data_IF_502909859213
#
_entry.id   IF_502909859213
#
_cell.length_a   1.000
_cell.length_b   1.000
_cell.length_c   1.000
_cell.angle_alpha   90.00
_cell.angle_beta   90.00
_cell.angle_gamma   90.00
#
_symmetry.space_group_name_H-M   'P 1'
#
loop_
_entity.id
_entity.type
_entity.pdbx_description
1 polymer ?
#
# COMPACT_ATOMS: atom_id res chain seq x y z
N UNK A 1 11.29 -18.12 -27.58
CA UNK A 1 11.25 -16.83 -26.89
C UNK A 1 10.22 -16.56 -27.06
N UNK A 2 8.54 -16.82 -26.53
CA UNK A 2 7.30 -16.14 -27.02
C UNK A 2 7.43 -14.60 -27.23
N UNK A 3 6.51 -13.85 -28.03
CA UNK A 3 6.57 -12.59 -27.92
C UNK A 3 6.40 -12.10 -27.13
N UNK A 4 6.25 -11.29 -26.36
CA UNK A 4 5.69 -10.71 -25.19
C UNK A 4 4.42 -9.37 -25.40
N UNK A 5 4.46 -9.18 -26.55
CA UNK A 5 3.78 -8.64 -27.41
C UNK A 5 1.84 -8.76 -27.10
N UNK A 6 2.38 -10.44 -26.85
CA UNK A 6 0.99 -11.73 -27.27
C UNK A 6 0.62 -12.14 -25.52
N UNK A 7 1.58 -11.90 -24.53
CA UNK A 7 0.98 -12.23 -23.52
C UNK A 7 -0.52 -10.98 -22.63
N UNK A 8 -1.17 -11.65 -22.32
CA UNK A 8 -2.48 -11.66 -21.36
C UNK A 8 -2.59 -11.80 -20.07
N UNK A 9 -2.56 -10.92 -19.25
CA UNK A 9 -2.99 -11.02 -18.06
C UNK A 9 -4.01 -10.40 -17.50
N UNK A 10 -4.45 -11.05 -16.68
CA UNK A 10 -6.04 -11.21 -16.05
C UNK A 10 -5.84 -10.62 -14.59
N UNK A 11 -6.42 -9.38 -13.80
CA UNK A 11 -6.26 -9.60 -12.52
C UNK A 11 -7.54 -9.43 -11.91
N UNK A 12 -7.78 -9.97 -10.76
CA UNK A 12 -9.03 -10.07 -10.08
C UNK A 12 -9.10 -9.35 -8.95
N UNK A 13 -9.88 -8.40 -8.11
CA UNK A 13 -9.88 -7.99 -7.46
C UNK A 13 -11.04 -7.76 -6.55
N UNK A 14 -11.34 -7.75 -5.87
CA UNK A 14 -12.66 -7.23 -4.84
C UNK A 14 -12.19 -6.37 -3.32
N UNK A 15 -12.90 -5.45 -3.20
CA UNK A 15 -12.55 -4.34 -2.81
C UNK A 15 -13.31 -4.39 -1.70
N UNK A 16 -12.46 -4.48 -0.45
CA UNK A 16 -12.83 -4.79 0.37
C UNK A 16 -12.29 -3.76 1.87
N UNK A 17 -10.81 -3.36 1.96
CA UNK A 17 -10.62 -1.81 2.44
C UNK A 17 -10.24 -0.80 1.55
N UNK A 18 -11.79 -0.56 1.11
CA UNK A 18 -11.73 0.44 0.24
C UNK A 18 -10.76 0.90 -1.03
N UNK A 19 -9.67 2.06 -0.77
CA UNK A 19 -8.93 2.69 -1.12
C UNK A 19 -7.40 1.55 -1.43
N UNK A 20 -7.37 0.60 -0.42
CA UNK A 20 -6.50 -0.10 -0.21
C UNK A 20 -5.88 -1.08 -1.48
N UNK A 21 -6.91 -2.06 -1.57
CA UNK A 21 -6.96 -3.32 -2.31
C UNK A 21 -7.41 -2.51 -4.07
N UNK A 22 -8.30 -1.69 -4.12
CA UNK A 22 -8.37 -0.67 -5.39
C UNK A 22 -7.09 -0.36 -5.80
N UNK A 23 -6.16 0.31 -5.22
CA UNK A 23 -5.13 0.81 -5.29
C UNK A 23 -3.75 0.29 -5.84
N UNK A 24 -3.92 -1.00 -4.84
CA UNK A 24 -2.69 -1.80 -5.24
C UNK A 24 -2.70 -2.53 -6.34
N UNK A 25 -4.01 -3.21 -6.61
CA UNK A 25 -4.43 -4.08 -7.53
C UNK A 25 -4.31 -2.83 -9.08
N UNK A 26 -4.97 -1.43 -9.59
CA UNK A 26 -4.87 -0.39 -10.49
C UNK A 26 -3.11 -0.45 -10.30
N UNK A 27 -2.25 -0.19 -9.16
CA UNK A 27 -1.02 -0.18 -9.81
C UNK A 27 -0.29 -1.35 -10.17
N UNK A 28 -0.23 -2.39 -9.54
CA UNK A 28 0.11 -3.31 -9.97
C UNK A 28 -0.43 -3.52 -11.71
N UNK A 29 -1.59 -3.20 -12.26
CA UNK A 29 -1.78 -3.45 -13.26
C UNK A 29 -1.09 -2.64 -14.63
N UNK A 30 -0.92 -1.23 -13.77
CA UNK A 30 -0.01 -0.63 -14.87
C UNK A 30 1.47 -0.94 -14.76
N UNK A 31 1.91 -0.92 -13.57
CA UNK A 31 3.35 -1.65 -14.07
C UNK A 31 3.89 -2.56 -14.57
N UNK A 32 2.78 -3.86 -14.40
CA UNK A 32 2.56 -4.55 -15.27
C UNK A 32 2.78 -4.99 -17.06
N UNK A 33 1.73 -3.81 -17.16
CA UNK A 33 1.58 -2.96 -18.42
C UNK A 33 2.68 -2.42 -19.09
N UNK A 34 3.78 -1.61 -18.41
CA UNK A 34 4.44 -0.99 -18.75
C UNK A 34 5.95 -1.52 -18.71
N UNK A 35 6.03 -2.91 -17.94
CA UNK A 35 6.75 -3.66 -17.78
C UNK A 35 7.04 -4.71 -18.98
N UNK A 36 6.31 -5.26 -18.72
CA UNK A 36 5.86 -6.05 -20.05
C UNK A 36 5.54 -5.89 -20.99
N UNK A 37 4.93 -5.32 -21.35
CA UNK A 37 4.03 -4.94 -22.51
C UNK A 37 3.15 -5.65 -22.89
N UNK A 38 2.40 -6.14 -21.89
CA UNK A 38 1.46 -7.09 -22.24
C UNK A 38 0.10 -6.63 -22.19
N UNK A 39 -0.57 -7.53 -22.69
CA UNK A 39 -2.13 -7.19 -22.97
C UNK A 39 -3.12 -7.20 -21.27
N UNK A 40 -3.28 -6.00 -20.43
CA UNK A 40 -3.61 -6.28 -19.06
C UNK A 40 -5.28 -6.06 -19.31
N UNK A 41 -5.98 -6.90 -18.66
CA UNK A 41 -7.58 -6.74 -17.99
C UNK A 41 -7.52 -7.19 -16.70
N UNK A 42 -8.04 -6.14 -15.88
CA UNK A 42 -8.50 -5.82 -14.95
C UNK A 42 -10.18 -5.42 -14.44
N UNK A 43 -10.39 -6.63 -13.45
CA UNK A 43 -11.86 -6.62 -13.55
C UNK A 43 -11.41 -6.53 -11.54
N UNK A 44 -12.99 -5.31 -11.74
CA UNK A 44 -12.68 -4.91 -10.32
C UNK A 44 -14.19 -4.98 -10.20
N UNK A 45 -14.59 -4.99 -8.91
CA UNK A 45 -16.23 -4.98 -8.63
C UNK A 45 -16.60 -3.59 -8.15
N UNK A 46 -15.84 -2.92 -7.77
CA UNK A 46 -16.25 -1.62 -6.93
C UNK A 46 -15.64 -0.08 -7.75
N UNK A 47 -16.16 0.16 -9.06
CA UNK A 47 -15.89 1.09 -10.03
C UNK A 47 -16.28 2.97 -9.16
N UNK A 48 -16.47 2.88 -8.00
CA UNK A 48 -16.70 4.01 -6.98
C UNK A 48 -15.38 4.65 -6.57
N UNK A 49 -15.40 3.47 -5.97
CA UNK A 49 -14.13 3.39 -5.04
C UNK A 49 -12.69 3.77 -6.23
N UNK A 50 -12.94 3.02 -7.58
CA UNK A 50 -11.27 2.84 -8.22
C UNK A 50 -11.83 4.64 -8.85
N UNK A 51 -12.78 4.72 -9.41
CA UNK A 51 -12.96 6.15 -9.64
C UNK A 51 -12.51 7.09 -8.86
N UNK A 52 -11.97 7.31 -7.55
CA UNK A 52 -11.96 8.16 -6.99
C UNK A 52 -10.34 8.40 -6.90
N UNK A 53 -9.65 7.28 -7.28
CA UNK A 53 -8.00 6.91 -7.27
C UNK A 53 -7.67 7.35 -9.15
N UNK A 54 -8.39 7.15 -10.38
CA UNK A 54 -8.39 7.13 -11.41
C UNK A 54 -9.75 7.97 -12.13
N UNK A 55 -9.47 9.05 -11.63
CA UNK A 55 -10.59 10.00 -12.18
C UNK A 55 -10.94 9.79 -13.67
N UNK A 56 -10.41 9.48 -14.61
CA UNK A 56 -10.52 8.92 -15.93
C UNK A 56 -11.82 7.67 -16.02
N UNK A 57 -12.10 6.97 -14.98
CA UNK A 57 -13.00 5.91 -14.84
C UNK A 57 -14.14 6.61 -14.70
N UNK A 58 -14.95 5.99 -15.88
CA UNK A 58 -16.76 6.60 -15.96
C UNK A 58 -17.38 5.14 -15.09
N UNK A 59 -17.92 5.76 -13.80
CA UNK A 59 -18.28 4.28 -12.93
C UNK A 59 -19.78 3.77 -13.56
N UNK A 60 -20.44 4.45 -14.25
CA UNK A 60 -21.23 4.00 -15.21
C UNK A 60 -21.27 2.65 -16.59
N UNK A 61 -19.99 2.91 -16.78
CA UNK A 61 -19.56 2.15 -18.36
C UNK A 61 -18.91 0.74 -17.81
N UNK A 62 -19.22 -0.42 -17.61
CA UNK A 62 -18.97 -2.07 -17.33
C UNK A 62 -17.94 -1.83 -17.73
N UNK A 63 -17.46 -1.71 -19.48
CA UNK A 63 -16.16 -1.80 -19.72
C UNK A 63 -15.35 -0.23 -20.29
N UNK A 64 -14.29 -0.53 -19.87
CA UNK A 64 -13.31 0.68 -20.40
C UNK A 64 -12.05 0.03 -20.74
N UNK A 65 -11.40 0.85 -22.36
CA UNK A 65 -10.01 0.97 -21.66
C UNK A 65 -9.23 2.32 -21.28
N UNK A 66 -8.56 2.32 -20.42
CA UNK A 66 -7.41 3.65 -19.88
C UNK A 66 -6.06 3.27 -20.04
N UNK A 67 -5.21 4.25 -20.42
CA UNK A 67 -3.85 3.59 -20.01
C UNK A 67 -3.36 2.54 -20.53
N UNK A 68 -3.82 1.81 -21.69
CA UNK A 68 -4.16 0.80 -22.50
C UNK A 68 -4.58 -0.47 -21.63
N UNK A 69 -5.19 -0.03 -20.71
CA UNK A 69 -5.64 -1.28 -19.87
C UNK A 69 -7.12 -1.60 -19.90
N UNK A 70 -7.96 -3.22 -20.13
CA UNK A 70 -8.98 -2.89 -20.20
C UNK A 70 -9.57 -3.37 -18.62
N UNK A 71 -10.28 -2.29 -18.70
CA UNK A 71 -10.92 -2.35 -16.97
C UNK A 71 -12.39 -2.80 -17.12
N UNK A 72 -12.76 -3.85 -16.64
CA UNK A 72 -14.00 -4.60 -16.48
C UNK A 72 -14.39 -4.75 -14.99
N UNK A 73 -16.33 -4.09 -14.74
CA UNK A 73 -16.63 -4.37 -13.97
C UNK A 73 -16.94 -5.89 -13.52
N UNK A 74 -16.36 -6.59 -12.32
CA UNK A 74 -17.06 -7.68 -11.89
C UNK A 74 -18.14 -7.83 -10.97
N UNK A 75 -19.20 -8.14 -11.32
CA UNK A 75 -20.28 -8.25 -11.25
C UNK A 75 -20.56 -9.81 -10.91
N UNK A 76 -22.20 -10.33 -11.16
CA UNK A 76 -22.38 -11.61 -11.07
C UNK A 76 -21.61 -12.73 -12.01
N UNK A 77 -22.11 -13.63 -12.29
CA UNK A 77 -20.95 -14.59 -12.99
C UNK A 77 -21.58 -14.46 -14.10
N UNK A 78 -22.89 -14.69 -14.50
CA UNK A 78 -23.18 -14.52 -16.25
C UNK A 78 -22.56 -13.49 -17.00
N UNK A 79 -22.72 -12.38 -15.94
CA UNK A 79 -22.47 -10.82 -16.66
C UNK A 79 -21.13 -10.75 -16.88
N UNK A 80 -20.32 -11.43 -16.00
CA UNK A 80 -18.31 -11.43 -16.28
C UNK A 80 -18.10 -12.20 -17.17
N UNK A 81 -18.86 -13.54 -17.16
CA UNK A 81 -18.70 -14.59 -18.51
C UNK A 81 -18.55 -13.59 -19.96
N UNK A 82 -19.93 -13.44 -19.84
CA UNK A 82 -20.09 -12.49 -21.24
C UNK A 82 -18.99 -11.56 -22.02
N UNK A 83 -18.66 -10.53 -20.47
CA UNK A 83 -17.61 -9.66 -21.15
C UNK A 83 -16.32 -10.14 -20.89
N UNK A 84 -15.81 -10.75 -20.76
CA UNK A 84 -14.50 -12.08 -20.98
C UNK A 84 -14.40 -12.70 -21.93
N UNK A 85 -15.65 -12.94 -22.82
CA UNK A 85 -15.77 -13.13 -24.27
C UNK A 85 -15.48 -12.56 -25.52
N UNK A 86 -14.99 -11.00 -24.92
CA UNK A 86 -14.61 -9.89 -25.88
C UNK A 86 -13.18 -9.58 -25.32
N UNK A 87 -12.41 -10.28 -24.52
CA UNK A 87 -11.19 -10.06 -24.40
C UNK A 87 -10.06 -11.16 -24.24
N UNK A 88 -8.77 -11.36 -25.30
CA UNK A 88 -8.15 -12.26 -24.42
C UNK A 88 -7.98 -13.22 -23.80
N UNK A 89 -7.97 -14.37 -23.85
CA UNK A 89 -7.51 -15.57 -23.08
C UNK A 89 -6.15 -15.32 -22.62
N UNK A 90 -6.23 -15.36 -20.77
CA UNK A 90 -5.18 -15.26 -20.45
C UNK A 90 -3.75 -15.91 -20.70
N UNK A 91 -2.65 -15.78 -20.37
CA UNK A 91 -1.70 -16.40 -19.92
C UNK A 91 -1.38 -16.75 -18.79
N UNK A 92 -1.41 -15.65 -18.00
CA UNK A 92 -1.69 -15.65 -16.53
C UNK A 92 -2.67 -14.71 -15.89
N UNK A 93 -3.15 -15.86 -14.62
CA UNK A 93 -4.27 -14.63 -14.06
C UNK A 93 -3.60 -15.12 -12.69
N UNK A 94 -4.18 -13.12 -11.96
CA UNK A 94 -3.93 -13.00 -10.57
C UNK A 94 -5.40 -12.62 -10.25
N UNK A 95 -5.37 -13.52 -8.98
CA UNK A 95 -6.16 -13.44 -8.18
C UNK A 95 -5.64 -12.24 -6.98
N UNK A 96 -6.42 -10.89 -6.33
CA UNK A 96 -5.66 -10.32 -5.31
C UNK A 96 -6.52 -10.72 -3.91
N UNK A 97 -5.87 -10.52 -3.18
CA UNK A 97 -6.08 -10.73 -1.81
C UNK A 97 -7.14 -12.22 -1.57
N UNK A 98 -7.07 -13.28 -1.73
CA UNK A 98 -7.04 -13.96 -2.10
C UNK A 98 -9.27 -14.20 -2.63
N UNK A 99 -9.40 -13.04 -3.17
CA UNK A 99 -10.91 -12.60 -3.09
C UNK A 99 -11.67 -13.72 -4.25
N UNK A 100 -10.90 -15.22 -4.61
CA UNK A 100 -12.09 -16.34 -4.49
C UNK A 100 -12.76 -16.36 -6.55
N UNK A 101 -11.48 -16.68 -7.43
CA UNK A 101 -12.39 -16.42 -8.71
C UNK A 101 -13.54 -16.98 -8.78
N UNK A 102 -14.30 -16.45 -9.54
CA UNK A 102 -15.43 -17.75 -9.67
C UNK A 102 -14.78 -19.43 -10.99
N UNK A 103 -15.81 -20.08 -10.61
CA UNK A 103 -15.07 -21.48 -10.88
C UNK A 103 -14.78 -21.75 -12.47
N UNK A 104 -16.01 -20.86 -13.18
CA UNK A 104 -15.79 -20.75 -14.98
C UNK A 104 -14.63 -20.04 -15.39
N UNK A 105 -13.90 -19.06 -14.25
CA UNK A 105 -12.72 -18.76 -14.17
C UNK A 105 -11.31 -19.87 -14.28
N UNK A 106 -11.76 -20.51 -13.12
CA UNK A 106 -10.89 -22.20 -13.02
C UNK A 106 -10.27 -22.60 -13.59
N UNK A 107 -11.67 -23.43 -14.35
CA UNK A 107 -11.90 -24.13 -15.97
C UNK A 107 -10.67 -23.18 -16.80
N UNK A 108 -11.06 -21.96 -17.29
CA UNK A 108 -10.10 -21.54 -18.37
C UNK A 108 -8.66 -21.14 -18.13
N UNK A 109 -8.55 -21.18 -16.78
CA UNK A 109 -6.77 -21.36 -16.33
C UNK A 109 -6.33 -22.54 -16.68
N UNK A 110 -6.94 -24.01 -15.94
CA UNK A 110 -6.54 -24.88 -16.68
C UNK A 110 -7.01 -25.35 -17.99
N UNK A 111 -8.01 -24.69 -18.82
CA UNK A 111 -8.06 -25.35 -20.47
C UNK A 111 -7.04 -24.75 -20.98
N UNK A 112 -6.07 -23.35 -20.65
CA UNK A 112 -5.67 -22.65 -21.32
C UNK A 112 -3.87 -22.80 -20.88
N UNK A 113 -4.03 -23.69 -19.66
CA UNK A 113 -2.79 -23.86 -18.89
C UNK A 113 -2.01 -22.54 -17.99
N UNK A 114 -2.96 -21.30 -17.86
CA UNK A 114 -2.43 -20.13 -17.34
C UNK A 114 -1.58 -20.45 -16.54
N UNK A 115 -0.90 -19.40 -15.59
CA UNK A 115 -0.43 -20.01 -14.63
C UNK A 115 -1.57 -18.78 -13.77
N UNK A 116 -1.30 -19.26 -12.39
CA UNK A 116 -2.16 -18.71 -11.49
C UNK A 116 -1.68 -18.39 -10.08
N UNK A 117 -1.63 -16.82 -9.74
CA UNK A 117 -1.23 -16.54 -8.70
C UNK A 117 -1.93 -15.80 -7.98
N UNK A 118 -2.05 -16.12 -6.27
CA UNK A 118 -2.49 -15.05 -5.77
C UNK A 118 -1.61 -14.42 -4.87
N UNK A 119 -2.01 -12.82 -5.67
CA UNK A 119 -1.12 -11.63 -4.84
C UNK A 119 -1.47 -11.35 -3.35
N UNK A 120 -1.06 -11.57 -2.38
CA UNK A 120 -0.97 -11.31 -1.14
C UNK A 120 -1.24 -10.24 -0.34
N UNK A 121 -1.52 -9.76 0.69
CA UNK A 121 -1.17 -8.35 1.78
C UNK A 121 -0.23 -8.48 1.98
N UNK A 122 0.74 -7.38 2.51
CA UNK A 122 1.69 -6.94 2.47
C UNK A 122 1.99 -7.74 3.58
N UNK A 123 3.30 -8.31 4.19
CA UNK A 123 3.49 -8.23 5.33
C UNK A 123 5.30 -8.03 5.48
N UNK A 124 5.73 -8.04 6.40
CA UNK A 124 6.91 -8.38 7.03
C UNK A 124 7.48 -9.20 7.78
N UNK A 125 6.28 -10.39 8.12
CA UNK A 125 6.39 -11.56 8.92
C UNK A 125 7.66 -12.72 8.19
N UNK A 126 8.11 -13.50 9.02
CA UNK A 126 9.24 -14.61 8.24
C UNK A 126 8.51 -15.88 7.85
N UNK A 127 7.75 -16.00 8.37
CA UNK A 127 6.49 -17.47 7.41
C UNK A 127 6.46 -17.00 6.31
N UNK A 128 6.19 -15.62 5.88
CA UNK A 128 5.42 -15.19 4.32
C UNK A 128 6.75 -15.37 3.28
N UNK A 129 7.98 -14.91 3.61
CA UNK A 129 9.27 -15.29 3.21
C UNK A 129 9.42 -16.57 2.59
N UNK A 130 9.23 -17.55 3.44
CA UNK A 130 9.08 -19.29 3.06
C UNK A 130 8.13 -19.66 2.43
N UNK A 131 6.84 -18.91 2.46
CA UNK A 131 5.48 -19.21 1.79
C UNK A 131 6.02 -18.64 0.22
N UNK A 132 6.38 -17.86 -0.02
CA UNK A 132 6.63 -16.51 -0.99
C UNK A 132 7.03 -17.83 -2.51
N UNK A 133 5.80 -17.48 -3.39
CA UNK A 133 6.14 -18.41 -4.64
C UNK A 133 6.06 -20.04 -4.40
N UNK A 134 5.56 -21.17 -3.57
CA UNK A 134 5.12 -22.14 -3.14
C UNK A 134 3.85 -22.43 -3.69
N UNK A 135 4.38 -23.66 -4.48
CA UNK A 135 3.11 -24.31 -5.59
C UNK A 135 2.29 -24.72 -4.29
N UNK A 136 0.68 -24.59 -4.67
CA UNK A 136 -0.05 -25.05 -3.88
C UNK A 136 -1.35 -25.93 -5.09
N UNK A 137 -1.55 -27.31 -4.99
CA UNK A 137 -1.64 -28.24 -5.92
C UNK A 137 -3.55 -27.67 -5.73
N UNK A 138 -4.29 -27.51 -6.71
CA UNK A 138 -5.41 -27.39 -6.75
C UNK A 138 -6.39 -28.57 -7.07
N UNK A 139 -7.49 -28.85 -6.82
CA UNK A 139 -8.13 -29.86 -7.21
C UNK A 139 -8.37 -29.84 -8.64
N UNK A 140 -8.37 -28.87 -9.47
CA UNK A 140 -8.28 -29.24 -11.09
C UNK A 140 -7.16 -29.36 -11.64
N UNK A 141 -6.41 -29.82 -10.84
CA UNK A 141 -4.48 -30.43 -11.05
C UNK A 141 -3.73 -29.17 -11.85
N UNK A 142 -3.77 -27.74 -11.63
CA UNK A 142 -3.03 -26.48 -11.88
C UNK A 142 -2.43 -26.13 -10.49
N UNK A 143 -1.01 -26.04 -10.82
CA UNK A 143 -1.05 -24.98 -9.10
C UNK A 143 -1.00 -23.76 -8.96
N UNK A 144 -1.49 -23.08 -7.47
CA UNK A 144 -1.29 -21.79 -7.41
C UNK A 144 -0.83 -21.57 -6.92
N UNK A 145 0.60 -20.50 -6.93
CA UNK A 145 1.52 -19.50 -6.37
C UNK A 145 0.64 -18.54 -5.41
N UNK A 146 1.73 -18.20 -4.45
CA UNK A 146 0.88 -17.06 -3.67
C UNK A 146 2.28 -16.01 -4.02
N UNK A 147 2.54 -14.97 -4.18
CA UNK A 147 2.95 -13.68 -3.78
C UNK A 147 2.58 -12.84 -2.70
N UNK A 148 3.81 -13.31 -1.88
CA UNK A 148 3.95 -12.61 -0.81
C UNK A 148 4.82 -10.93 -0.85
N UNK A 149 4.27 -9.82 -0.77
CA UNK A 149 4.91 -8.40 -1.10
C UNK A 149 5.38 -8.27 0.55
N UNK A 150 6.43 -8.05 0.33
CA UNK A 150 7.58 -7.64 1.28
C UNK A 150 9.01 -6.70 1.69
N UNK A 151 9.39 -7.00 2.65
CA UNK A 151 10.90 -6.06 2.36
C UNK A 151 12.01 -6.76 2.73
N UNK A 152 12.42 -7.84 2.18
CA UNK A 152 13.64 -8.72 2.21
C UNK A 152 13.91 -9.03 0.87
N UNK A 153 15.25 -9.81 0.22
CA UNK A 153 15.83 -10.13 -1.08
C UNK A 153 14.49 -11.71 -0.74
N UNK A 154 14.04 -12.14 -0.20
CA UNK A 154 13.40 -13.49 0.04
C UNK A 154 11.71 -12.85 -0.23
N UNK A 155 11.62 -11.91 0.11
CA UNK A 155 9.53 -11.52 -0.47
C UNK A 155 9.72 -11.48 -1.72
N UNK A 156 8.49 -11.19 -2.01
CA UNK A 156 8.13 -10.25 -3.58
C UNK A 156 8.97 -9.04 -4.04
N UNK A 157 9.48 -8.26 -2.52
CA UNK A 157 9.68 -7.24 -2.87
C UNK A 157 8.31 -5.82 -2.46
N UNK A 158 8.32 -4.78 -3.36
CA UNK A 158 6.80 -3.76 -3.25
C UNK A 158 7.00 -3.10 -4.93
N UNK A 159 6.13 -2.69 -4.93
CA UNK A 159 5.55 -2.35 -5.91
C UNK A 159 6.08 -0.95 -5.99
N UNK A 160 7.14 -0.58 -7.02
CA UNK A 160 7.97 0.51 -7.93
C UNK A 160 7.59 0.81 -9.14
N UNK A 161 7.44 1.59 -9.38
CA UNK A 161 7.56 2.32 -11.12
C UNK A 161 9.13 2.34 -11.57
N UNK A 162 9.22 1.96 -12.58
CA UNK A 162 11.03 2.67 -13.03
C UNK A 162 11.42 3.57 -13.01
N UNK A 163 10.55 4.77 -13.01
CA UNK A 163 11.03 6.23 -12.73
C UNK A 163 10.89 6.30 -11.60
N UNK A 164 10.58 5.82 -10.47
CA UNK A 164 10.52 6.53 -9.06
C UNK A 164 12.01 6.42 -8.93
N UNK A 165 12.19 7.52 -8.21
CA UNK A 165 14.07 7.92 -7.95
C UNK A 165 13.85 8.39 -6.51
N UNK A 166 15.01 7.82 -5.05
CA UNK A 166 15.07 8.62 -3.97
C UNK A 166 14.77 9.57 -4.47
N UNK A 167 14.21 10.92 -3.64
CA UNK A 167 14.56 11.97 -3.12
C UNK A 167 15.57 12.51 -1.70
N UNK A 168 16.39 13.73 -1.94
CA UNK A 168 16.67 13.98 -0.65
C UNK A 168 15.87 14.07 0.39
N UNK A 169 16.40 14.18 1.50
CA UNK A 169 15.21 15.45 2.29
C UNK A 169 15.28 16.22 2.04
N UNK A 170 14.25 17.59 2.01
CA UNK A 170 13.89 19.03 2.21
C UNK A 170 14.71 18.97 3.64
N UNK A 171 14.94 19.98 3.49
CA UNK A 171 15.30 21.04 4.77
C UNK A 171 14.37 21.55 5.60
N UNK A 172 13.44 21.31 6.50
CA UNK A 172 12.59 21.53 7.47
C UNK A 172 13.05 23.03 7.75
N UNK A 173 12.06 24.05 7.69
CA UNK A 173 12.52 25.09 7.86
C UNK A 173 10.79 25.74 8.36
N UNK A 174 10.62 26.59 9.30
CA UNK A 174 9.71 27.21 10.41
C UNK A 174 8.85 25.68 10.70
N UNK A 175 7.22 25.84 10.55
CA UNK A 175 6.26 24.85 10.65
C UNK A 175 6.69 24.02 10.01
N UNK A 176 6.00 22.89 10.83
CA UNK A 176 6.21 21.06 10.46
C UNK A 176 5.00 20.82 9.50
N UNK A 177 5.27 20.59 8.40
CA UNK A 177 3.68 20.45 7.59
C UNK A 177 4.01 18.77 7.85
N UNK A 178 2.63 18.04 8.21
CA UNK A 178 2.28 17.04 8.66
C UNK A 178 0.84 16.39 7.96
N UNK A 179 0.74 15.38 7.05
CA UNK A 179 -0.35 14.82 6.46
C UNK A 179 -0.73 13.67 7.48
N UNK A 180 -2.31 13.52 7.90
CA UNK A 180 -2.69 12.83 8.46
C UNK A 180 -3.61 11.95 7.35
N UNK A 181 -3.58 10.99 7.28
CA UNK A 181 -4.89 9.77 6.77
C UNK A 181 -4.58 8.68 7.18
N UNK A 182 -5.77 8.47 8.27
CA UNK A 182 -5.77 7.30 9.84
C UNK A 182 -6.84 7.12 9.95
N UNK A 183 -7.03 6.30 10.36
CA UNK A 183 -8.77 5.73 10.79
C UNK A 183 -9.15 6.42 12.03
N UNK A 184 -10.43 6.73 12.54
CA UNK A 184 -10.65 7.30 13.65
C UNK A 184 -11.16 6.19 14.75
N UNK A 185 -9.92 4.86 14.86
CA UNK A 185 -10.28 4.19 16.02
C UNK A 185 -9.60 4.74 16.85
N UNK A 186 -8.62 5.42 16.98
CA UNK A 186 -8.10 6.29 18.22
C UNK A 186 -8.48 7.23 18.57
N UNK A 187 -8.25 8.07 19.67
CA UNK A 187 -8.38 9.44 20.38
C UNK A 187 -7.48 9.71 20.03
N UNK A 188 -7.84 10.77 18.87
CA UNK A 188 -7.10 11.63 17.96
C UNK A 188 -7.24 13.18 18.99
N UNK A 189 -8.16 13.63 19.40
CA UNK A 189 -8.15 14.65 20.71
C UNK A 189 -6.71 14.58 21.66
N UNK A 190 -6.41 12.97 22.11
CA UNK A 190 -5.53 13.25 23.15
C UNK A 190 -4.36 13.54 22.36
N UNK A 191 -4.06 13.18 21.29
CA UNK A 191 -2.78 13.04 20.36
C UNK A 191 -2.75 14.88 20.07
N UNK A 192 -3.76 15.44 19.65
CA UNK A 192 -3.74 16.46 19.48
C UNK A 192 -3.54 17.78 20.76
N UNK A 193 -4.25 17.67 21.61
CA UNK A 193 -3.52 18.28 22.71
C UNK A 193 -2.35 17.96 23.13
N UNK A 194 -1.61 16.77 23.45
CA UNK A 194 -0.17 16.90 23.27
C UNK A 194 0.88 17.39 22.27
N UNK A 195 0.25 17.79 20.78
CA UNK A 195 1.07 18.03 20.32
C UNK A 195 0.85 19.65 20.33
N UNK A 196 -0.08 20.09 20.80
CA UNK A 196 -0.40 21.94 20.97
C UNK A 196 0.39 22.24 22.53
N UNK A 197 1.07 21.52 23.06
CA UNK A 197 1.90 21.44 24.49
C UNK A 197 3.45 21.61 24.09
N UNK A 198 3.39 21.08 22.48
CA UNK A 198 5.24 20.91 22.27
C UNK A 198 5.46 22.21 22.29
N UNK A 199 6.90 22.36 21.93
CA UNK A 199 7.23 23.60 21.27
C UNK A 199 7.33 23.62 19.82
N UNK A 200 6.69 22.60 19.18
CA UNK A 200 6.52 22.89 17.30
C UNK A 200 5.30 23.64 16.96
N UNK A 201 5.60 24.36 16.02
CA UNK A 201 4.42 24.72 15.27
C UNK A 201 4.32 23.73 14.02
N UNK A 202 3.10 23.01 14.21
CA UNK A 202 2.57 22.18 13.24
C UNK A 202 1.54 22.72 11.74
N UNK A 203 1.53 22.63 10.45
CA UNK A 203 0.49 22.43 9.56
C UNK A 203 -0.11 21.34 9.11
N UNK A 204 -1.42 21.34 10.36
CA UNK A 204 -1.92 19.71 9.91
C UNK A 204 -3.01 19.57 8.60
N UNK A 205 -2.72 18.95 8.16
CA UNK A 205 -3.51 18.15 6.45
C UNK A 205 -4.33 17.11 7.06
N UNK A 206 -5.55 17.09 7.49
CA UNK A 206 -6.11 15.85 7.64
C UNK A 206 -7.10 15.37 6.46
N UNK A 207 -7.06 14.45 5.72
CA UNK A 207 -7.29 13.64 4.78
C UNK A 207 -8.60 12.62 5.14
N UNK A 208 -9.31 12.49 3.91
CA UNK A 208 -10.15 11.63 4.26
C UNK A 208 -11.59 12.24 5.21
N UNK A 209 -12.25 11.35 6.03
CA UNK A 209 -13.59 12.18 6.23
C UNK A 209 -13.48 11.26 7.72
N UNK A 210 -12.77 10.48 8.28
CA UNK A 210 -12.45 9.66 9.70
C UNK A 210 -11.79 10.66 10.83
N UNK A 211 -11.26 11.42 10.68
CA UNK A 211 -10.83 12.37 11.58
C UNK A 211 -11.30 13.83 12.00
N UNK A 212 -12.25 14.10 12.76
CA UNK A 212 -12.94 16.01 12.87
C UNK A 212 -11.30 16.53 13.44
N UNK A 213 -11.85 17.53 12.73
CA UNK A 213 -10.77 18.78 13.10
C UNK A 213 -11.35 19.13 14.82
N UNK A 214 -9.88 19.00 15.79
CA UNK A 214 -10.47 19.12 16.87
C UNK A 214 -11.25 21.17 17.53
N UNK A 215 -12.25 20.73 18.07
CA UNK A 215 -13.05 21.80 18.24
C UNK A 215 -11.94 22.98 19.33
N UNK A 216 -11.27 22.74 20.27
CA UNK A 216 -10.71 23.34 21.25
C UNK A 216 -8.79 22.73 20.89
N UNK A 217 -8.20 23.85 20.40
CA UNK A 217 -6.61 23.90 20.64
C UNK A 217 -6.51 25.39 20.40
N UNK A 218 -4.84 25.78 20.97
CA UNK A 218 -4.77 26.81 20.44
C UNK A 218 -3.75 27.01 18.96
N UNK A 219 -4.85 27.64 18.14
CA UNK A 219 -4.47 27.27 16.69
C UNK A 219 -3.39 28.89 16.52
N UNK A 220 -2.52 28.43 17.11
CA UNK A 220 -1.47 29.64 16.95
C UNK A 220 -0.17 28.34 17.28
N UNK A 221 -0.24 27.46 17.11
CA UNK A 221 0.79 26.18 16.68
C UNK A 221 0.27 25.04 16.34
N UNK A 222 -1.04 24.64 16.14
CA UNK A 222 -1.71 23.26 15.41
C UNK A 222 -2.57 24.25 14.38
N UNK A 223 -2.25 24.61 12.78
CA UNK A 223 -2.63 25.17 12.33
C UNK A 223 -3.66 23.72 11.38
N UNK A 224 -4.98 23.37 11.16
CA UNK A 224 -6.05 22.36 10.84
C UNK A 224 -6.24 22.85 9.59
N UNK A 225 -5.96 21.83 8.35
CA UNK A 225 -7.06 21.97 7.23
C UNK A 225 -7.42 21.00 6.98
N UNK A 226 -8.49 21.14 5.95
CA UNK A 226 -9.02 19.72 5.35
C UNK A 226 -8.18 19.05 3.80
N UNK A 227 -7.46 18.39 3.85
CA UNK A 227 -6.67 18.12 2.54
C UNK A 227 -7.30 17.61 1.49
N UNK A 228 -7.52 18.02 0.31
CA UNK A 228 -8.55 17.60 -1.22
C UNK A 228 -7.98 15.77 -1.26
N UNK A 229 -8.95 15.21 -1.52
CA UNK A 229 -8.78 13.91 -2.42
C UNK A 229 -7.72 14.19 -3.37
N UNK A 230 -6.85 13.93 -3.40
CA UNK A 230 -6.00 13.66 -4.72
C UNK A 230 -6.07 11.95 -5.66
N UNK A 231 -5.96 11.80 -6.61
CA UNK A 231 -5.80 10.28 -7.59
C UNK A 231 -4.33 9.75 -7.09
N UNK A 232 -4.44 8.54 -7.76
CA UNK A 232 -3.51 7.86 -7.07
C UNK A 232 -1.64 8.53 -7.70
N UNK A 233 -1.95 9.08 -9.08
CA UNK A 233 -1.42 9.44 -9.71
C UNK A 233 -0.43 10.96 -9.25
N UNK A 234 -1.34 11.42 -8.32
CA UNK A 234 -1.09 13.01 -7.84
C UNK A 234 0.01 12.52 -6.32
N UNK A 235 -0.57 11.35 -5.83
CA UNK A 235 -0.30 11.06 -4.35
C UNK A 235 1.18 10.96 -4.10
N UNK A 236 1.31 10.34 -4.75
CA UNK A 236 3.45 10.55 -4.73
C UNK A 236 3.94 11.76 -4.46
N UNK A 237 3.71 12.72 -5.64
CA UNK A 237 3.96 14.50 -5.08
C UNK A 237 3.71 14.49 -4.40
N UNK A 238 1.90 13.91 -3.88
CA UNK A 238 1.08 14.98 -2.29
C UNK A 238 2.37 14.68 -1.30
N UNK A 239 2.73 13.20 -1.28
CA UNK A 239 3.89 13.08 -0.09
C UNK A 239 5.19 13.72 0.30
N UNK A 240 5.35 14.22 -0.95
CA UNK A 240 6.84 14.68 -1.07
C UNK A 240 6.70 16.28 -0.28
N UNK A 241 5.50 16.94 -0.49
CA UNK A 241 5.13 18.31 0.19
C UNK A 241 5.24 18.17 1.68
N UNK A 242 5.29 17.54 1.94
CA UNK A 242 5.23 17.29 4.08
C UNK A 242 6.38 16.66 4.50
N UNK A 243 6.60 16.78 5.60
CA UNK A 243 7.63 16.54 6.97
C UNK A 243 7.48 15.71 7.62
N UNK A 244 6.27 14.99 7.81
CA UNK A 244 5.95 14.11 8.75
C UNK A 244 4.71 13.80 8.39
N UNK A 245 4.56 12.57 8.11
CA UNK A 245 2.87 11.63 7.54
C UNK A 245 3.08 10.35 8.50
N UNK A 246 0.93 10.30 8.59
CA UNK A 246 0.74 9.41 9.23
C UNK A 246 -0.11 8.57 7.99
N UNK A 247 -0.05 7.67 7.87
CA UNK A 247 -0.53 6.84 6.54
C UNK A 247 -1.48 5.76 6.98
N UNK A 248 -2.73 5.40 6.18
CA UNK A 248 -3.42 4.15 6.57
C UNK A 248 -3.30 2.92 5.36
N UNK A 249 -3.86 2.29 5.39
CA UNK A 249 -4.16 0.72 4.84
C UNK A 249 -2.70 0.25 3.85
N UNK A 250 -2.31 -0.28 2.71
CA UNK A 250 -1.39 -0.55 2.06
C UNK A 250 -0.69 0.19 0.90
N UNK A 251 -1.68 0.22 -0.05
CA UNK A 251 -0.70 1.40 -0.80
C UNK A 251 -0.31 2.80 -0.58
N UNK A 252 -0.99 3.54 0.19
CA UNK A 252 -0.06 4.65 1.14
C UNK A 252 0.75 4.88 2.08
N UNK A 253 0.71 3.46 2.62
CA UNK A 253 1.91 2.68 3.30
C UNK A 253 3.26 2.43 2.66
N UNK A 254 2.79 1.91 1.50
CA UNK A 254 4.17 1.13 0.72
C UNK A 254 5.05 3.01 -0.09
N UNK A 255 4.05 3.55 -0.59
CA UNK A 255 4.41 4.81 -1.06
C UNK A 255 5.07 5.58 -0.30
N UNK A 256 4.48 6.21 1.04
CA UNK A 256 5.23 7.07 2.62
C UNK A 256 6.82 6.57 2.29
N UNK A 257 7.09 5.13 2.31
CA UNK A 257 8.27 4.96 2.44
C UNK A 257 9.45 5.10 1.60
N UNK A 258 8.98 5.46 0.38
CA UNK A 258 9.77 5.40 -0.87
C UNK A 258 10.11 7.18 -0.96
N UNK A 259 9.26 7.89 0.15
CA UNK A 259 9.28 9.12 0.39
C UNK A 259 10.79 9.44 1.28
N UNK A 260 11.36 8.73 2.43
CA UNK A 260 12.29 8.82 2.94
C UNK A 260 11.77 9.49 4.47
N UNK A 261 10.54 9.92 4.52
CA UNK A 261 9.99 10.72 5.09
C UNK A 261 9.96 10.07 6.81
N UNK A 262 9.60 10.85 7.89
CA UNK A 262 9.46 10.37 9.08
C UNK A 262 8.27 10.21 8.98
N UNK A 263 7.28 9.06 8.97
CA UNK A 263 6.22 8.76 9.20
C UNK A 263 5.61 7.39 10.68
N UNK A 264 4.51 7.35 10.40
CA UNK A 264 3.60 5.99 11.40
C UNK A 264 2.71 5.51 10.24
N UNK A 265 2.52 4.43 11.00
CA UNK A 265 1.76 3.40 10.03
C UNK A 265 0.37 3.16 10.91
N UNK A 266 -0.85 4.05 10.44
CA UNK A 266 -2.24 3.12 10.96
C UNK A 266 -3.21 1.57 9.90
N UNK A 267 -2.36 0.92 10.90
CA UNK A 267 -2.47 -0.37 10.07
C UNK A 267 -4.00 -0.65 10.19
N UNK A 268 -4.57 -1.46 9.18
CA UNK A 268 -6.20 -1.69 9.09
C UNK A 268 -6.23 -2.25 10.62
N UNK A 269 -7.68 -2.16 11.42
CA UNK A 269 -7.82 -3.07 12.11
C UNK A 269 -8.13 -4.39 12.24
N UNK A 270 -7.45 -5.29 12.83
CA UNK A 270 -8.48 -6.55 12.59
C UNK A 270 -8.78 -7.30 14.04
N UNK A 271 -9.08 -8.27 13.95
CA UNK A 271 -9.51 -8.92 15.08
C UNK A 271 -8.51 -9.87 15.56
N UNK A 272 -8.87 -9.88 17.42
CA UNK A 272 -8.01 -10.82 17.57
C UNK A 272 -5.90 -9.91 17.65
N UNK A 273 -6.03 -8.52 16.89
CA UNK A 273 -4.83 -8.18 17.32
C UNK A 273 -3.63 -8.30 16.40
N UNK A 274 -3.85 -9.36 15.37
CA UNK A 274 -3.42 -9.81 14.61
C UNK A 274 -2.14 -8.57 13.66
N UNK A 275 -3.55 -7.59 13.46
CA UNK A 275 -2.92 -6.65 12.71
C UNK A 275 -1.60 -5.87 13.51
N UNK A 276 -1.06 -6.13 14.66
CA UNK A 276 -0.55 -6.04 16.17
C UNK A 276 1.19 -6.64 15.84
N UNK A 277 0.76 -7.63 15.33
CA UNK A 277 1.95 -8.69 14.94
C UNK A 277 2.76 -8.06 13.93
N UNK A 278 1.66 -8.27 13.06
CA UNK A 278 2.08 -7.49 11.21
C UNK A 278 2.91 -6.21 11.96
N UNK A 279 2.20 -5.19 12.61
CA UNK A 279 2.62 -3.83 12.99
C UNK A 279 4.34 -3.69 13.26
N UNK A 280 4.58 -4.77 14.15
CA UNK A 280 5.53 -5.20 14.74
C UNK A 280 7.14 -5.57 13.83
N UNK A 281 6.48 -6.69 12.90
CA UNK A 281 6.86 -7.55 12.42
C UNK A 281 7.52 -6.12 11.39
N UNK A 282 7.33 -5.62 10.67
CA UNK A 282 7.29 -4.21 9.84
C UNK A 282 8.37 -3.38 10.72
N UNK A 283 7.84 -3.14 11.77
CA UNK A 283 9.12 -1.85 12.81
C UNK A 283 10.39 -2.24 13.07
N UNK A 284 10.21 -3.55 13.78
CA UNK A 284 11.54 -4.03 13.72
C UNK A 284 12.73 -4.30 12.66
N UNK A 285 12.12 -4.63 11.32
CA UNK A 285 13.42 -4.25 10.18
C UNK A 285 13.87 -2.70 10.41
N UNK A 286 12.66 -1.53 10.39
CA UNK A 286 12.97 -0.17 10.74
C UNK A 286 13.92 -0.17 11.78
N UNK A 287 13.39 -0.27 12.80
CA UNK A 287 14.24 -0.13 14.42
C UNK A 287 15.65 -0.35 14.20
N UNK A 288 15.98 -1.18 12.82
CA UNK A 288 17.76 -1.58 12.67
C UNK A 288 18.47 -0.07 12.22
N UNK A 289 17.52 0.76 11.73
CA UNK A 289 18.44 2.49 11.48
C UNK A 289 18.49 3.32 12.23
N UNK A 290 17.54 3.15 13.31
CA UNK A 290 17.06 3.91 14.71
C UNK A 290 17.75 3.70 15.61
N UNK A 291 18.40 5.03 16.16
CA UNK A 291 18.74 5.17 17.87
C UNK A 291 17.64 4.71 18.51
N UNK A 292 18.15 4.11 19.63
CA UNK A 292 17.63 3.26 20.72
C UNK A 292 16.50 4.21 21.04
N UNK A 293 16.56 5.04 21.70
CA UNK A 293 16.22 6.18 21.95
C UNK A 293 14.82 7.06 21.61
N UNK A 294 15.51 7.02 19.62
CA UNK A 294 14.31 7.13 19.15
C UNK A 294 13.19 6.11 18.41
N UNK A 295 14.08 4.48 18.59
CA UNK A 295 13.07 3.53 18.35
C UNK A 295 11.88 2.80 19.29
N UNK A 296 12.62 3.58 20.98
CA UNK A 296 11.22 3.20 22.07
C UNK A 296 9.90 4.36 22.19
N UNK A 297 10.56 5.55 21.62
CA UNK A 297 9.56 6.76 21.68
C UNK A 297 8.71 6.37 20.30
N UNK A 298 9.35 5.86 19.49
CA UNK A 298 8.07 5.60 18.06
C UNK A 298 7.77 4.73 18.25
N UNK A 299 7.89 3.43 19.06
CA UNK A 299 7.25 2.23 18.91
C UNK A 299 5.73 2.13 19.77
N UNK A 300 6.20 2.89 20.98
CA UNK A 300 5.12 3.43 21.93
C UNK A 300 4.39 4.28 21.45
N UNK A 301 4.39 5.23 20.66
CA UNK A 301 3.48 6.13 19.55
C UNK A 301 2.65 4.96 19.03
N UNK A 302 3.36 4.29 18.30
CA UNK A 302 3.29 3.28 17.44
C UNK A 302 1.80 2.51 17.52
N UNK A 303 2.71 2.19 18.99
CA UNK A 303 1.36 1.09 19.88
C UNK A 303 -0.02 1.60 20.19
N UNK A 304 0.56 2.81 20.68
CA UNK A 304 -0.60 3.62 20.83
C UNK A 304 -2.00 3.98 19.81
N UNK A 305 -1.16 4.68 18.54
CA UNK A 305 -1.88 5.18 17.35
C UNK A 305 -2.40 3.80 16.76
N UNK A 306 -2.41 2.40 17.00
CA UNK A 306 -2.81 0.88 16.50
C UNK A 306 -3.39 0.49 17.99
N UNK A 307 -4.03 0.65 18.83
CA UNK A 307 -4.30 0.09 20.10
C UNK A 307 -3.96 -0.45 20.67
N UNK A 308 -2.88 -1.17 20.59
CA UNK A 308 -1.39 -2.14 21.61
C UNK A 308 -1.65 -1.77 22.80
N UNK A 309 -1.29 -0.13 23.19
CA UNK A 309 -1.24 0.32 23.95
C UNK A 309 -2.31 1.26 24.29
N UNK A 310 -2.13 1.83 26.03
CA UNK A 310 -3.02 3.42 25.83
C UNK A 310 -1.95 4.17 27.20
N UNK A 311 -1.37 4.93 26.57
CA UNK A 311 -0.43 5.67 27.13
C UNK A 311 -1.32 6.90 27.86
N UNK A 312 -0.48 6.97 29.37
CA UNK A 312 -0.77 8.24 30.18
C UNK A 312 -0.70 9.61 29.45
N UNK A 313 -0.78 11.09 29.81
CA UNK A 313 -0.40 12.12 28.68
C UNK A 313 0.80 12.16 29.24
N UNK A 314 1.29 12.52 30.53
CA UNK A 314 2.83 12.57 30.34
C UNK A 314 3.93 11.59 29.84
N UNK A 315 3.80 10.13 30.04
CA UNK A 315 3.93 8.95 29.02
C UNK A 315 3.85 9.41 27.38
N UNK A 316 3.18 10.01 27.04
CA UNK A 316 2.92 10.36 25.78
C UNK A 316 3.26 11.23 25.55
N UNK A 317 3.40 12.75 26.24
CA UNK A 317 4.51 14.11 25.80
C UNK A 317 5.46 13.82 25.96
N UNK A 318 5.92 12.86 26.68
CA UNK A 318 7.85 12.44 26.81
C UNK A 318 8.24 11.60 25.76
N UNK A 319 7.68 11.07 25.21
CA UNK A 319 7.75 10.34 23.69
C UNK A 319 7.72 11.47 22.56
N UNK A 320 6.76 11.73 22.72
CA UNK A 320 6.65 13.28 21.26
C UNK A 320 7.90 14.00 21.17
N UNK A 321 8.13 14.13 22.90
CA UNK A 321 8.55 15.79 23.15
C UNK A 321 10.81 14.55 22.17
N UNK A 322 10.66 13.60 22.49
CA UNK A 322 11.70 12.65 22.44
C UNK A 322 12.17 12.64 20.44
N UNK A 323 10.89 12.65 20.02
CA UNK A 323 11.25 12.14 18.42
C UNK A 323 11.14 13.70 17.67
N UNK A 324 10.35 14.57 18.35
CA UNK A 324 10.69 15.77 17.72
C UNK A 324 12.37 16.76 18.17
N UNK A 325 12.40 16.31 19.30
CA UNK A 325 14.08 16.90 19.63
C UNK A 325 15.18 16.13 18.87
N UNK A 326 14.96 15.08 18.94
CA UNK A 326 15.40 14.26 17.83
C UNK A 326 14.87 14.03 15.99
N UNK A 327 13.96 14.95 15.58
CA UNK A 327 13.74 14.83 14.05
C UNK A 327 14.24 14.81 13.32
N UNK A 328 15.47 15.31 13.49
CA UNK A 328 16.39 15.01 12.33
C UNK A 328 16.75 13.50 12.39
N UNK A 329 17.13 13.19 13.26
CA UNK A 329 17.48 11.77 13.61
C UNK A 329 16.71 10.78 12.80
N UNK A 330 15.43 11.12 13.04
CA UNK A 330 14.16 10.01 12.45
C UNK A 330 14.55 10.54 11.31
N UNK A 331 14.53 11.29 10.48
CA UNK A 331 14.86 11.90 8.89
C UNK A 331 15.51 10.84 8.45
N UNK A 332 17.28 11.29 9.18
CA UNK A 332 18.34 10.12 8.64
C UNK A 332 17.84 8.70 8.58
N UNK A 333 17.32 8.23 9.94
CA UNK A 333 16.74 6.29 9.67
C UNK A 333 16.02 6.37 8.51
N UNK A 334 15.33 7.07 7.96
CA UNK A 334 14.03 6.87 7.27
C UNK A 334 15.01 7.05 5.58
N UNK A 335 15.75 8.07 5.68
CA UNK A 335 15.95 7.71 4.52
C UNK A 335 17.02 6.73 4.53
N UNK A 336 17.86 5.90 5.60
CA UNK A 336 18.46 5.07 5.17
C UNK A 336 17.59 3.81 5.08
N UNK A 337 16.40 3.90 5.52
CA UNK A 337 15.57 2.93 5.36
C UNK A 337 14.92 2.90 3.40
N UNK A 338 14.82 4.16 3.15
CA UNK A 338 14.55 4.55 1.72
C UNK A 338 15.64 3.95 1.01
N UNK A 339 16.92 4.40 1.39
CA UNK A 339 18.17 3.73 0.90
C UNK A 339 18.02 2.01 0.59
N UNK A 340 17.65 1.46 1.85
CA UNK A 340 17.71 -0.27 1.71
C UNK A 340 16.56 -0.46 0.66
N UNK A 341 15.34 -0.05 0.73
CA UNK A 341 14.05 -0.43 0.03
C UNK A 341 14.81 0.06 -1.56
N UNK A 342 15.42 1.31 -2.45
CA UNK A 342 15.64 0.93 -3.41
C UNK A 342 16.94 0.26 -3.84
N UNK A 343 17.71 -0.16 -2.87
CA UNK A 343 18.92 -1.25 -3.38
C UNK A 343 18.17 -2.46 -3.84
N UNK A 344 17.01 -3.11 -3.30
CA UNK A 344 16.13 -3.98 -3.53
C UNK A 344 15.41 -4.38 -4.59
N UNK A 345 15.21 -5.58 -5.76
CA UNK A 345 14.25 -5.34 -6.98
C UNK A 345 12.47 -5.12 -6.29
N UNK A 346 11.91 -4.21 -7.02
CA UNK A 346 10.97 -4.28 -6.87
C UNK A 346 9.94 -5.45 -7.14
N UNK A 347 9.09 -5.65 -6.72
CA UNK A 347 7.72 -7.03 -6.76
C UNK A 347 7.50 -6.76 -8.48
N UNK A 348 7.64 -5.98 -9.40
CA UNK A 348 7.04 -6.05 -10.68
C UNK A 348 8.39 -6.84 -11.16
N UNK A 349 9.76 -5.98 -10.60
CA UNK A 349 10.79 -6.61 -11.30
C UNK A 349 11.20 -8.39 -11.21
N UNK A 350 10.68 -9.08 -9.41
CA UNK A 350 11.18 -10.02 -8.85
C UNK A 350 9.77 -10.74 -10.06
N UNK A 351 8.56 -10.86 -10.21
CA UNK A 351 7.43 -10.99 -10.57
C UNK A 351 7.74 -11.54 -12.29
N UNK A 352 8.00 -10.53 -12.81
CA UNK A 352 8.41 -10.99 -14.37
C UNK A 352 9.75 -11.34 -14.68
N UNK A 353 10.84 -12.01 -13.72
CA UNK A 353 11.48 -12.79 -13.76
C UNK A 353 11.30 -14.24 -13.24
N UNK A 354 10.12 -14.38 -12.44
CA UNK A 354 9.85 -15.35 -11.95
C UNK A 354 8.89 -15.91 -12.69
N UNK A 355 8.15 -15.41 -13.63
CA UNK A 355 7.45 -15.36 -15.14
C UNK A 355 7.85 -16.00 -16.03
N UNK A 356 9.16 -14.91 -16.20
CA UNK A 356 10.33 -15.92 -17.42
C UNK A 356 10.53 -17.23 -17.29
N UNK A 357 11.00 -17.72 -15.51
CA UNK A 357 11.50 -18.85 -15.37
C UNK A 357 10.24 -19.71 -15.21
N UNK A 358 8.72 -19.82 -15.66
CA UNK A 358 8.05 -20.23 -15.83
C UNK A 358 7.84 -20.63 -16.93
N UNK A 359 8.75 -19.88 -17.86
CA UNK A 359 8.11 -19.48 -19.85
C UNK A 359 7.24 -19.21 -19.71
N UNK A 360 6.58 -18.00 -19.01
CA UNK A 360 5.25 -17.88 -19.23
C UNK A 360 5.18 -15.90 -19.96
N UNK A 361 6.74 -15.65 -20.09
CA UNK A 361 6.87 -14.38 -20.63
C UNK A 361 8.41 -14.61 -21.47
#
# INVERSE_FOLDING_TARGET
MGDLNQTTVWIFCRVIDNFGDAGVAWRLAKNLQADLSCQVVLLIDNFTTLNRLLPELNPQQKQQNIQEINILQWEDEQTTKASLNNVPQPNFVIETFACELPDFVKEIIFQNKALWLNWEYLTAEDWAEEMHLLPSLQASGVNKYFYFMGFSEKSGGLLREKNLLPKPPKKVSGSLKTYIFAYSSMSWQKWFDCLADLPVNMHIDLAGNQIEQPKHINQNKLLFQKADFVSQNQFDNLLLQYDLLLVRGEDSFVRTQYTGKPFFWHIYPQDNQIHIIKLHAFWDRVYAYFPPELSLAHSRLSDELNGAVVLDDEERKNHFITLFNHFKQWQTAQQAWQNHLFKQKSANEKLIEWLKEQGAA
#
